data_IF_741965405018
#
_entry.id   IF_741965405018
#
_cell.length_a   1.000
_cell.length_b   1.000
_cell.length_c   1.000
_cell.angle_alpha   90.00
_cell.angle_beta   90.00
_cell.angle_gamma   90.00
#
_symmetry.space_group_name_H-M   'P 1'
#
loop_
_entity.id
_entity.type
_entity.pdbx_description
1 polymer ?
#
# COMPACT_ATOMS: atom_id res chain seq x y z
N UNK A 1 1.42 -77.09 14.41
CA UNK A 1 1.38 -75.65 14.22
C UNK A 1 2.34 -74.74 13.90
N UNK A 2 1.26 -74.42 12.44
CA UNK A 2 2.37 -73.47 11.73
C UNK A 2 2.10 -72.05 11.83
N UNK A 3 3.07 -71.69 12.41
CA UNK A 3 3.48 -69.80 12.60
C UNK A 3 3.03 -69.37 11.08
N UNK A 4 1.70 -68.16 11.40
CA UNK A 4 1.77 -67.55 10.24
C UNK A 4 2.33 -65.90 10.67
N UNK A 5 3.79 -65.71 10.21
CA UNK A 5 4.10 -64.73 9.74
C UNK A 5 3.05 -63.47 8.96
N UNK A 6 2.85 -62.08 10.02
CA UNK A 6 2.17 -61.34 9.43
C UNK A 6 3.41 -59.89 8.88
N UNK A 7 3.05 -59.53 7.49
CA UNK A 7 3.79 -58.81 7.08
C UNK A 7 3.78 -57.19 7.65
N UNK A 8 4.91 -56.64 8.24
CA UNK A 8 4.59 -55.06 8.68
C UNK A 8 4.83 -54.00 7.46
N UNK A 9 4.19 -53.77 6.69
CA UNK A 9 3.82 -52.47 5.73
C UNK A 9 4.84 -51.22 6.71
N UNK A 10 5.94 -51.28 6.49
CA UNK A 10 6.24 -49.54 6.26
C UNK A 10 6.14 -48.36 5.52
N UNK A 11 4.96 -47.83 6.01
CA UNK A 11 4.75 -46.85 5.34
C UNK A 11 5.50 -45.14 5.55
N UNK A 12 6.88 -45.68 4.48
CA UNK A 12 7.66 -44.13 4.23
C UNK A 12 6.65 -42.99 4.06
N UNK A 13 6.09 -42.29 4.60
CA UNK A 13 6.16 -40.35 4.32
C UNK A 13 7.00 -40.13 3.91
N UNK A 14 7.44 -39.96 2.17
CA UNK A 14 8.10 -38.70 1.66
C UNK A 14 8.05 -37.71 2.38
N UNK A 15 8.26 -37.15 3.45
CA UNK A 15 8.12 -35.80 3.02
C UNK A 15 9.11 -35.03 2.24
N UNK A 16 8.40 -34.73 1.48
CA UNK A 16 8.55 -33.63 0.31
C UNK A 16 9.65 -32.50 0.86
N UNK A 17 10.57 -31.51 0.82
CA UNK A 17 11.09 -30.62 1.18
C UNK A 17 10.28 -29.66 1.44
N UNK A 18 10.14 -29.03 2.82
CA UNK A 18 9.17 -27.89 2.85
C UNK A 18 9.41 -27.06 1.93
N UNK A 19 8.79 -26.36 1.29
CA UNK A 19 8.80 -25.41 0.15
C UNK A 19 9.77 -23.99 1.09
N UNK A 20 10.65 -23.53 1.35
CA UNK A 20 11.00 -22.64 2.30
C UNK A 20 10.60 -21.10 1.53
N UNK A 21 9.84 -20.26 2.04
CA UNK A 21 9.35 -19.15 2.16
C UNK A 21 10.50 -18.31 1.75
N UNK A 22 10.21 -17.31 0.31
CA UNK A 22 11.01 -16.40 0.07
C UNK A 22 11.24 -15.36 1.17
N UNK A 23 11.53 -14.44 0.54
CA UNK A 23 12.03 -12.85 1.50
C UNK A 23 10.86 -12.01 1.84
N UNK A 24 9.70 -12.09 0.86
CA UNK A 24 8.99 -10.98 0.78
C UNK A 24 7.31 -11.86 1.13
N UNK A 25 6.26 -11.00 1.45
CA UNK A 25 5.55 -11.22 1.90
C UNK A 25 4.31 -11.87 1.05
N UNK A 26 4.01 -13.15 2.27
CA UNK A 26 2.52 -14.17 1.36
C UNK A 26 1.33 -13.60 1.52
N UNK A 27 0.27 -14.03 0.17
CA UNK A 27 -0.60 -13.76 -0.02
C UNK A 27 -1.25 -13.64 1.71
N UNK A 28 -2.38 -13.16 1.55
CA UNK A 28 -3.46 -12.79 2.56
C UNK A 28 -2.78 -12.69 4.18
N UNK A 29 -3.21 -11.98 4.70
CA UNK A 29 -2.55 -11.39 6.20
C UNK A 29 -1.26 -11.36 6.35
N UNK A 30 -0.86 -11.23 5.43
CA UNK A 30 0.86 -11.09 5.92
C UNK A 30 1.76 -9.60 6.85
N UNK A 31 1.48 -9.57 8.00
CA UNK A 31 2.19 -8.64 8.66
C UNK A 31 3.39 -8.34 8.83
N UNK A 32 4.41 -9.42 8.55
CA UNK A 32 6.05 -9.39 8.47
C UNK A 32 6.72 -8.87 7.65
N UNK A 33 5.99 -8.48 6.52
CA UNK A 33 6.28 -7.59 6.08
C UNK A 33 5.30 -6.14 5.55
N UNK A 34 5.47 -5.44 5.93
CA UNK A 34 4.70 -4.44 5.78
C UNK A 34 4.88 -3.73 4.55
N UNK A 35 5.80 -3.45 3.77
CA UNK A 35 5.98 -2.67 2.30
C UNK A 35 5.31 -3.38 1.43
N UNK A 36 5.02 -4.77 1.40
CA UNK A 36 4.71 -5.86 0.77
C UNK A 36 3.30 -6.17 0.75
N UNK A 37 2.93 -6.15 2.02
CA UNK A 37 1.83 -6.84 2.79
C UNK A 37 0.61 -6.49 1.94
N UNK A 38 0.04 -7.60 1.92
CA UNK A 38 -1.63 -7.27 0.82
C UNK A 38 -2.81 -5.99 1.41
N UNK A 39 -2.96 -5.65 0.01
CA UNK A 39 -3.93 -4.13 0.83
C UNK A 39 -5.23 -4.59 0.57
N UNK A 40 -6.46 -4.60 1.74
CA UNK A 40 -7.83 -5.45 1.39
C UNK A 40 -8.70 -4.03 0.98
N UNK A 41 -9.17 -4.42 -0.09
CA UNK A 41 -10.10 -3.76 -0.77
C UNK A 41 -11.25 -3.62 0.02
N UNK A 42 -11.83 -4.31 0.55
CA UNK A 42 -13.46 -4.30 1.32
C UNK A 42 -12.53 -4.59 2.67
N UNK A 43 -13.34 -3.72 3.60
CA UNK A 43 -13.44 -4.07 4.99
C UNK A 43 -15.10 -3.89 5.55
N UNK A 44 -14.88 -4.63 7.10
CA UNK A 44 -16.42 -4.06 7.70
C UNK A 44 -16.05 -4.88 9.00
N UNK A 45 -17.31 -5.87 9.16
CA UNK A 45 -17.87 -6.65 10.03
C UNK A 45 -17.87 -7.87 9.36
N UNK A 46 -17.23 -8.22 8.33
CA UNK A 46 -17.37 -9.85 7.97
C UNK A 46 -15.64 -9.80 7.71
N UNK A 47 -14.93 -8.94 8.14
CA UNK A 47 -13.52 -8.52 8.17
C UNK A 47 -12.84 -8.37 7.44
N UNK A 48 -11.65 -7.94 7.23
CA UNK A 48 -10.65 -7.26 5.99
C UNK A 48 -10.67 -7.99 5.12
N UNK A 49 -10.83 -7.71 3.78
CA UNK A 49 -10.44 -8.40 2.26
C UNK A 49 -11.91 -9.76 2.15
N UNK A 50 -12.92 -10.10 3.21
CA UNK A 50 -13.96 -10.26 2.97
C UNK A 50 -15.40 -9.40 1.74
N UNK A 51 -15.50 -10.02 1.28
CA UNK A 51 -16.68 -10.09 0.25
C UNK A 51 -18.20 -9.93 0.79
N UNK A 52 -18.35 -10.67 2.07
CA UNK A 52 -19.43 -10.96 2.21
C UNK A 52 -19.63 -10.00 3.46
N UNK A 53 -20.65 -10.56 4.63
CA UNK A 53 -21.10 -9.84 6.05
C UNK A 53 -20.94 -8.24 5.95
N UNK A 54 -21.40 -7.50 4.45
CA UNK A 54 -21.86 -6.04 4.90
C UNK A 54 -20.75 -5.15 4.75
N UNK A 55 -19.54 -5.66 4.25
CA UNK A 55 -18.19 -5.03 4.00
C UNK A 55 -18.54 -3.67 2.94
N UNK A 56 -18.03 -2.67 2.99
CA UNK A 56 -17.81 -2.05 2.31
C UNK A 56 -15.87 -1.50 1.82
N UNK A 57 -15.91 -0.87 0.35
CA UNK A 57 -15.27 -0.24 -0.03
C UNK A 57 -14.07 0.18 0.94
N UNK A 58 -12.56 -0.06 1.25
CA UNK A 58 -12.02 0.38 2.26
C UNK A 58 -11.50 1.92 1.95
N UNK A 59 -11.98 3.25 2.83
CA UNK A 59 -11.75 4.37 2.58
C UNK A 59 -10.09 4.66 3.14
N UNK A 60 -9.39 3.70 2.67
CA UNK A 60 -8.32 4.00 2.26
C UNK A 60 -8.12 4.25 1.16
N UNK A 61 -8.81 4.18 0.28
CA UNK A 61 -8.30 4.66 -1.46
C UNK A 61 -9.51 5.69 -1.47
N UNK A 62 -8.72 6.33 -1.74
CA UNK A 62 -9.38 8.35 -1.94
C UNK A 62 -9.93 8.16 -3.29
N UNK A 63 -9.73 7.23 -4.46
CA UNK A 63 -9.41 7.51 -6.09
C UNK A 63 -9.07 5.92 -6.78
N UNK A 64 -9.82 5.94 -7.80
CA UNK A 64 -9.94 4.58 -8.54
C UNK A 64 -9.81 5.05 -10.28
N UNK A 65 -9.54 3.89 -10.84
CA UNK A 65 -9.21 3.99 -12.49
C UNK A 65 -10.52 4.68 -12.61
N UNK A 66 -10.55 5.63 -13.61
CA UNK A 66 -11.67 6.27 -14.15
C UNK A 66 -12.15 6.51 -15.57
N UNK A 67 -10.83 6.30 -16.32
CA UNK A 67 -11.24 6.47 -17.80
C UNK A 67 -10.07 5.24 -18.34
N UNK A 68 -10.30 4.56 -19.30
CA UNK A 68 -9.52 3.35 -20.51
C UNK A 68 -8.93 4.87 -21.01
N UNK A 69 -7.40 4.80 -21.26
CA UNK A 69 -6.86 5.43 -22.21
C UNK A 69 -5.99 4.41 -23.71
N UNK A 70 -5.77 3.53 -23.42
CA UNK A 70 -5.92 2.06 -24.21
C UNK A 70 -5.61 0.79 -23.34
N UNK A 71 -6.28 -0.02 -24.21
CA UNK A 71 -6.66 -1.31 -24.30
C UNK A 71 -6.00 -2.61 -25.53
N UNK A 72 -4.61 -3.03 -25.31
CA UNK A 72 -4.22 -4.13 -26.49
C UNK A 72 -4.85 -5.47 -25.60
N UNK A 73 -5.48 -6.04 -26.02
CA UNK A 73 -5.43 -7.89 -25.10
C UNK A 73 -4.86 -8.58 -25.94
N UNK A 74 -4.60 -9.33 -26.04
CA UNK A 74 -3.82 -10.71 -27.06
C UNK A 74 -4.92 -11.26 -27.63
N UNK A 75 -4.18 -12.14 -28.23
CA UNK A 75 -5.64 -12.55 -29.44
C UNK A 75 -6.01 -14.11 -28.88
N UNK A 76 -7.80 -14.21 -28.65
CA UNK A 76 -7.87 -15.15 -27.95
C UNK A 76 -8.42 -14.82 -26.70
N UNK A 77 -8.62 -13.62 -25.68
CA UNK A 77 -9.51 -13.54 -24.90
C UNK A 77 -11.09 -13.37 -25.08
N UNK A 78 -11.76 -14.19 -24.45
CA UNK A 78 -13.27 -14.26 -25.07
C UNK A 78 -13.77 -12.87 -24.80
N UNK A 79 -14.91 -12.69 -25.91
CA UNK A 79 -15.77 -11.63 -25.58
C UNK A 79 -16.34 -10.96 -24.25
N UNK A 80 -16.66 -12.39 -23.22
CA UNK A 80 -17.49 -11.68 -21.91
C UNK A 80 -16.53 -11.18 -21.34
N UNK A 81 -14.65 -11.31 -21.59
CA UNK A 81 -13.30 -10.78 -20.75
C UNK A 81 -12.82 -9.49 -21.53
N UNK A 82 -13.52 -8.94 -22.34
CA UNK A 82 -12.85 -8.11 -23.22
C UNK A 82 -12.99 -6.34 -22.94
N UNK A 83 -14.01 -6.09 -22.10
CA UNK A 83 -14.62 -4.97 -21.95
C UNK A 83 -14.01 -4.52 -21.20
N UNK A 84 -12.76 -3.21 -21.29
CA UNK A 84 -11.96 -2.52 -20.38
C UNK A 84 -12.46 -1.58 -19.26
N UNK A 85 -14.08 -1.63 -19.42
CA UNK A 85 -14.58 -0.15 -18.63
C UNK A 85 -14.98 -1.17 -17.07
N UNK A 86 -14.74 -2.62 -17.19
CA UNK A 86 -14.87 -3.53 -16.05
C UNK A 86 -13.82 -3.09 -14.72
N UNK A 87 -12.30 -2.44 -15.56
CA UNK A 87 -11.43 -2.14 -14.06
C UNK A 87 -11.75 -0.79 -14.29
N UNK A 88 -12.72 -0.13 -13.95
CA UNK A 88 -12.93 1.45 -14.03
C UNK A 88 -14.24 1.15 -12.11
N UNK A 89 -13.62 2.32 -11.47
CA UNK A 89 -14.61 2.00 -10.52
C UNK A 89 -13.97 1.45 -9.36
N UNK A 90 -14.49 1.48 -7.84
CA UNK A 90 -13.88 0.54 -7.12
C UNK A 90 -14.30 -0.71 -7.25
N UNK A 91 -12.58 -1.33 -6.45
CA UNK A 91 -13.09 -3.14 -5.90
C UNK A 91 -14.63 -3.36 -6.07
N UNK A 92 -14.82 -4.34 -6.42
CA UNK A 92 -16.02 -5.11 -6.20
C UNK A 92 -16.35 -6.55 -5.51
N UNK A 93 -15.21 -7.23 -5.48
CA UNK A 93 -14.65 -8.37 -4.94
C UNK A 93 -15.66 -9.74 -6.00
N UNK A 94 -16.13 -9.16 -6.95
CA UNK A 94 -16.74 -10.17 -7.66
C UNK A 94 -15.88 -10.61 -8.61
N UNK A 95 -14.99 -11.83 -8.92
CA UNK A 95 -14.35 -12.37 -9.79
C UNK A 95 -14.67 -12.09 -10.96
N UNK A 96 -15.85 -12.06 -11.53
CA UNK A 96 -16.58 -12.22 -12.97
C UNK A 96 -16.33 -10.72 -13.09
N UNK A 97 -16.12 -9.57 -12.78
CA UNK A 97 -16.33 -8.42 -12.88
C UNK A 97 -14.64 -7.89 -12.91
N UNK A 98 -14.06 -8.52 -14.15
CA UNK A 98 -12.94 -8.43 -14.51
C UNK A 98 -12.68 -7.73 -16.38
N UNK A 99 -11.18 -6.91 -17.01
CA UNK A 99 -10.72 -7.67 -17.53
C UNK A 99 -9.72 -8.33 -18.09
N UNK A 100 -9.49 -9.25 -18.95
CA UNK A 100 -8.37 -9.59 -19.25
C UNK A 100 -7.60 -9.13 -20.43
N UNK A 101 -6.42 -9.59 -20.17
CA UNK A 101 -5.18 -8.81 -21.24
C UNK A 101 -4.70 -10.18 -21.88
N UNK A 102 -5.22 -11.18 -21.77
CA UNK A 102 -5.10 -12.04 -22.25
C UNK A 102 -3.52 -12.94 -22.24
N UNK A 103 -3.18 -14.41 -22.30
CA UNK A 103 -2.24 -14.92 -22.23
C UNK A 103 -1.64 -15.45 -23.84
N UNK A 104 -0.20 -15.48 -24.39
CA UNK A 104 0.17 -15.82 -25.40
C UNK A 104 0.95 -17.08 -25.44
N UNK A 105 1.04 -17.66 -26.44
CA UNK A 105 1.50 -19.20 -25.97
C UNK A 105 2.85 -18.88 -26.91
N UNK A 106 4.23 -19.89 -26.49
CA UNK A 106 5.33 -19.82 -26.26
C UNK A 106 5.83 -19.20 -27.85
N UNK A 107 4.67 -20.24 -29.22
CA UNK A 107 5.21 -19.97 -30.67
C UNK A 107 4.58 -18.41 -30.94
N UNK A 108 4.01 -17.68 -30.29
CA UNK A 108 3.24 -16.46 -30.69
C UNK A 108 4.20 -15.58 -30.25
N UNK A 109 4.98 -15.97 -28.77
CA UNK A 109 6.42 -14.98 -28.46
C UNK A 109 7.37 -14.63 -29.39
N UNK A 110 7.73 -16.17 -30.10
CA UNK A 110 8.87 -16.50 -30.65
C UNK A 110 8.51 -16.28 -32.36
N UNK A 111 6.96 -15.57 -32.32
CA UNK A 111 6.97 -14.74 -34.21
C UNK A 111 6.85 -13.39 -33.46
N UNK A 112 6.64 -12.92 -32.58
CA UNK A 112 7.08 -11.33 -32.04
C UNK A 112 5.86 -10.91 -32.02
N UNK A 113 4.96 -11.70 -31.30
CA UNK A 113 3.28 -11.03 -30.75
C UNK A 113 4.12 -10.55 -29.44
N UNK A 114 3.37 -9.07 -28.99
CA UNK A 114 3.52 -8.59 -27.87
C UNK A 114 2.55 -8.60 -26.67
N UNK A 115 2.95 -9.04 -25.43
CA UNK A 115 1.88 -8.82 -24.74
C UNK A 115 0.67 -8.25 -24.63
N UNK A 116 -0.24 -8.89 -23.99
CA UNK A 116 -1.95 -7.75 -24.06
C UNK A 116 -1.41 -6.81 -22.43
N UNK A 117 -2.35 -5.84 -22.72
CA UNK A 117 -1.66 -4.49 -21.95
C UNK A 117 -2.87 -3.73 -22.06
N UNK A 118 -2.74 -2.83 -20.77
CA UNK A 118 -4.06 -1.80 -20.40
C UNK A 118 -3.41 -0.63 -19.58
N UNK A 119 -3.48 0.36 -20.24
CA UNK A 119 -3.72 2.10 -19.43
C UNK A 119 -4.57 2.57 -19.08
N UNK A 120 -4.62 2.96 -17.60
CA UNK A 120 -5.73 3.55 -17.39
C UNK A 120 -5.44 4.93 -16.42
N UNK A 121 -6.47 6.27 -16.52
CA UNK A 121 -6.51 7.30 -16.00
C UNK A 121 -6.78 6.96 -14.41
N UNK A 122 -6.48 7.92 -13.39
CA UNK A 122 -6.84 7.67 -12.46
C UNK A 122 -7.84 9.29 -12.31
N UNK A 123 -8.86 8.97 -11.24
CA UNK A 123 -9.95 9.93 -10.98
C UNK A 123 -8.89 11.16 -10.34
N UNK A 124 -7.78 10.68 -10.03
CA UNK A 124 -7.05 11.88 -9.04
C UNK A 124 -5.47 11.53 -8.93
N UNK A 125 -4.72 12.40 -9.29
CA UNK A 125 -3.46 12.30 -8.84
C UNK A 125 -2.80 11.58 -7.78
N UNK A 126 -1.95 10.18 -8.14
CA UNK A 126 -1.39 9.76 -6.89
C UNK A 126 -0.20 10.86 -5.99
N UNK A 127 -0.02 10.53 -5.13
CA UNK A 127 1.85 11.18 -4.89
C UNK A 127 2.65 10.26 -4.17
N UNK A 128 3.93 10.34 -4.13
CA UNK A 128 5.02 9.52 -3.21
C UNK A 128 5.10 10.26 -2.29
N UNK A 129 4.36 9.20 -1.14
CA UNK A 129 3.92 9.24 0.31
C UNK A 129 4.92 7.99 1.00
N UNK A 130 5.08 7.79 2.51
CA UNK A 130 5.13 6.80 2.76
C UNK A 130 4.53 5.93 2.37
N UNK A 131 5.38 4.49 2.40
CA UNK A 131 4.34 3.00 2.10
C UNK A 131 3.97 2.88 0.71
N UNK A 132 2.44 2.22 0.74
CA UNK A 132 2.04 2.00 -0.59
C UNK A 132 1.35 3.43 -0.96
N UNK A 133 1.23 3.78 -2.58
CA UNK A 133 0.86 4.87 -2.65
C UNK A 133 -0.48 4.47 -3.67
N UNK A 134 -0.76 2.79 -4.26
CA UNK A 134 -1.73 2.09 -4.84
C UNK A 134 -1.34 0.82 -5.00
N UNK A 135 -2.94 0.26 -5.05
CA UNK A 135 -2.71 -1.42 -4.74
C UNK A 135 -3.79 -1.72 -6.54
N UNK A 136 -3.00 -2.77 -7.12
CA UNK A 136 -3.64 -3.39 -8.33
C UNK A 136 -4.43 -4.19 -7.89
N UNK A 137 -6.01 -4.72 -8.70
CA UNK A 137 -6.51 -5.96 -7.65
C UNK A 137 -7.10 -7.07 -8.69
N UNK A 138 -6.61 -7.91 -9.10
CA UNK A 138 -6.63 -9.35 -9.68
C UNK A 138 -7.58 -10.25 -9.07
N UNK A 139 -8.55 -11.40 -9.95
CA UNK A 139 -8.82 -12.18 -9.59
C UNK A 139 -8.39 -13.28 -9.48
N UNK A 140 -7.55 -13.83 -9.28
CA UNK A 140 -6.41 -15.38 -9.38
C UNK A 140 -7.27 -15.53 -7.45
N UNK A 141 -6.43 -16.60 -7.30
CA UNK A 141 -6.96 -17.17 -6.13
C UNK A 141 -5.92 -17.95 -5.81
N UNK A 142 -5.95 -18.24 -4.12
CA UNK A 142 -4.94 -19.65 -3.81
C UNK A 142 -5.18 -19.46 -1.88
N UNK A 143 -3.64 -19.85 -1.67
CA UNK A 143 -3.80 -19.85 -0.08
C UNK A 143 -2.24 -18.43 0.03
N UNK A 144 -2.08 -18.53 1.45
CA UNK A 144 -0.99 -17.66 2.03
C UNK A 144 0.60 -18.27 0.98
N UNK A 145 0.51 -19.10 0.75
CA UNK A 145 1.49 -19.66 0.44
C UNK A 145 1.76 -20.64 -1.21
N UNK A 146 0.59 -20.35 -1.63
CA UNK A 146 0.17 -20.90 -2.65
C UNK A 146 -0.56 -20.14 -3.55
N UNK A 147 -0.28 -19.37 -4.84
CA UNK A 147 -1.46 -19.30 -5.59
C UNK A 147 -1.73 -19.39 -6.87
N UNK A 148 -2.23 -19.49 -7.26
CA UNK A 148 -2.92 -19.17 -9.12
C UNK A 148 -2.46 -17.92 -9.55
N UNK A 149 -1.54 -17.08 -9.65
CA UNK A 149 -1.07 -15.84 -10.04
C UNK A 149 -0.94 -16.17 -11.77
N UNK A 150 -1.23 -14.99 -12.43
CA UNK A 150 -1.49 -14.38 -13.65
C UNK A 150 -0.43 -12.97 -13.35
N UNK A 151 0.93 -12.84 -13.59
CA UNK A 151 1.73 -11.88 -13.02
C UNK A 151 1.34 -10.93 -13.99
N UNK A 152 1.68 -9.64 -13.73
CA UNK A 152 1.80 -8.28 -14.83
C UNK A 152 3.01 -7.13 -14.46
N UNK A 153 3.85 -6.50 -15.47
CA UNK A 153 4.57 -5.22 -14.84
C UNK A 153 3.91 -4.31 -14.68
N UNK A 154 3.89 -3.35 -13.58
CA UNK A 154 3.49 -2.00 -13.37
C UNK A 154 4.30 -1.50 -13.71
N UNK A 155 3.31 -0.59 -14.52
CA UNK A 155 4.41 1.58 -15.00
C UNK A 155 3.49 2.51 -14.55
N UNK A 156 3.84 3.62 -14.16
CA UNK A 156 3.10 4.88 -13.86
C UNK A 156 4.09 5.96 -14.80
N UNK A 157 2.89 6.54 -15.11
CA UNK A 157 3.14 7.88 -15.81
C UNK A 157 2.74 8.87 -15.23
N UNK A 158 3.15 10.61 -15.48
CA UNK A 158 2.42 11.80 -15.13
C UNK A 158 1.90 12.29 -16.53
N UNK A 159 1.87 11.80 -17.87
CA UNK A 159 1.75 12.61 -19.34
C UNK A 159 1.17 11.30 -19.79
N UNK A 160 0.77 10.28 -19.32
CA UNK A 160 0.39 9.21 -20.20
C UNK A 160 1.40 8.62 -21.53
N UNK A 161 2.40 9.24 -21.74
CA UNK A 161 3.33 8.89 -22.90
C UNK A 161 4.61 7.93 -22.44
N UNK A 162 5.17 8.82 -21.30
CA UNK A 162 6.53 8.62 -20.81
C UNK A 162 6.23 7.97 -19.63
N UNK A 163 6.45 6.36 -19.48
CA UNK A 163 6.53 5.72 -18.60
C UNK A 163 7.63 4.99 -17.95
N UNK A 164 7.46 4.74 -16.24
CA UNK A 164 8.51 4.28 -15.45
C UNK A 164 7.92 2.96 -14.86
N UNK A 165 9.10 1.43 -15.04
CA UNK A 165 8.00 0.63 -14.92
C UNK A 165 8.63 0.23 -13.30
N UNK A 166 8.23 -0.11 -12.75
CA UNK A 166 8.64 -0.88 -11.24
C UNK A 166 9.93 -2.18 -11.58
N UNK A 167 10.71 -1.78 -10.66
CA UNK A 167 11.78 -2.84 -10.57
C UNK A 167 10.81 -4.37 -9.55
N UNK A 168 11.28 -5.03 -10.94
CA UNK A 168 10.32 -6.40 -10.10
C UNK A 168 11.57 -7.41 -10.08
N UNK A 169 11.07 -8.40 -9.35
CA UNK A 169 11.98 -9.55 -8.92
C UNK A 169 10.96 -10.45 -8.88
N UNK A 170 11.67 -11.61 -9.64
CA UNK A 170 10.85 -13.08 -9.49
C UNK A 170 11.97 -14.06 -8.97
N UNK A 171 12.01 -14.88 -8.14
CA UNK A 171 12.60 -15.87 -7.43
C UNK A 171 12.34 -17.45 -7.84
N UNK A 172 11.22 -17.09 -8.39
CA UNK A 172 10.65 -19.03 -9.18
C UNK A 172 11.28 -19.27 -10.31
N UNK A 173 11.94 -19.95 -9.79
CA UNK A 173 13.17 -20.42 -11.03
C UNK A 173 12.64 -21.57 -11.71
N UNK A 174 11.53 -22.22 -11.92
CA UNK A 174 10.57 -23.00 -12.77
C UNK A 174 9.57 -22.94 -13.41
N UNK A 175 9.33 -23.16 -14.66
CA UNK A 175 8.02 -23.10 -15.09
C UNK A 175 6.68 -23.68 -14.43
N UNK A 176 5.51 -23.55 -14.05
CA UNK A 176 4.43 -23.27 -13.86
C UNK A 176 3.47 -23.55 -15.13
N UNK A 177 3.28 -24.92 -14.50
CA UNK A 177 2.09 -25.11 -15.75
C UNK A 177 0.71 -24.40 -15.73
N UNK A 178 0.00 -24.95 -16.69
CA UNK A 178 -1.66 -24.10 -16.52
C UNK A 178 -2.24 -24.83 -15.42
N UNK A 179 -2.74 -24.08 -14.78
CA UNK A 179 -3.51 -24.06 -13.55
C UNK A 179 -2.89 -24.81 -11.90
N UNK A 180 -1.84 -24.02 -12.05
CA UNK A 180 -0.88 -24.26 -11.33
C UNK A 180 -0.28 -23.16 -10.36
N UNK A 181 0.18 -23.61 -9.79
CA UNK A 181 0.18 -22.46 -8.37
C UNK A 181 1.79 -22.04 -8.42
N UNK A 182 2.17 -20.72 -7.84
CA UNK A 182 3.44 -20.40 -7.55
C UNK A 182 3.30 -20.40 -6.35
N UNK A 183 4.40 -19.54 -5.70
CA UNK A 183 4.95 -19.20 -4.37
C UNK A 183 5.04 -17.59 -4.37
N UNK A 184 3.91 -16.87 -3.80
CA UNK A 184 4.19 -15.60 -3.39
C UNK A 184 4.78 -14.71 -2.99
N UNK A 185 5.72 -15.50 -2.12
CA UNK A 185 6.79 -15.14 -1.32
C UNK A 185 8.10 -14.25 -1.97
N UNK A 186 8.26 -15.23 -3.56
CA UNK A 186 9.39 -15.08 -4.10
C UNK A 186 8.94 -14.35 -5.07
N UNK A 187 7.96 -13.06 -4.73
CA UNK A 187 7.98 -12.19 -6.06
C UNK A 187 7.83 -10.73 -5.16
N UNK A 188 8.14 -9.66 -5.95
CA UNK A 188 7.99 -8.34 -5.80
C UNK A 188 7.21 -7.39 -6.59
N UNK A 189 6.60 -6.73 -6.68
CA UNK A 189 6.49 -5.58 -7.97
C UNK A 189 6.19 -6.11 -8.67
N UNK A 190 5.78 -7.17 -9.13
CA UNK A 190 4.50 -7.46 -9.99
C UNK A 190 2.94 -7.79 -9.67
N UNK A 191 2.08 -7.28 -10.67
CA UNK A 191 1.06 -7.61 -9.90
C UNK A 191 0.66 -8.74 -9.76
N UNK A 192 -1.09 -9.16 -9.48
CA UNK A 192 -1.10 -10.90 -9.68
C UNK A 192 -0.37 -11.57 -8.35
N UNK A 193 0.50 -10.51 -7.56
CA UNK A 193 0.85 -11.68 -6.54
C UNK A 193 -0.25 -11.85 -5.32
N UNK A 194 -0.69 -10.86 -5.26
CA UNK A 194 -1.97 -10.94 -3.92
C UNK A 194 -3.23 -10.87 -4.72
N UNK A 195 -4.21 -11.69 -4.53
CA UNK A 195 -5.60 -12.40 -5.28
C UNK A 195 -6.69 -11.97 -4.68
N UNK A 196 -7.44 -11.44 -5.12
CA UNK A 196 -9.07 -11.49 -4.86
C UNK A 196 -10.37 -12.50 -4.83
N UNK A 197 -10.01 -13.59 -5.35
CA UNK A 197 -10.56 -14.82 -5.78
C UNK A 197 -11.25 -15.13 -4.64
N UNK A 198 -12.51 -16.01 -4.97
CA UNK A 198 -13.33 -17.05 -3.80
C UNK A 198 -13.71 -16.37 -1.94
N UNK A 199 -14.54 -15.16 -2.71
CA UNK A 199 -15.00 -13.82 -1.29
C UNK A 199 -14.17 -13.46 -0.80
N UNK A 200 -12.92 -13.20 -1.31
CA UNK A 200 -11.83 -11.94 -0.64
C UNK A 200 -11.24 -11.71 -1.70
N UNK A 201 -10.85 -9.70 -1.39
CA UNK A 201 -10.60 -8.77 -2.21
C UNK A 201 -9.58 -8.28 -1.88
N UNK A 202 -7.89 -8.65 -1.79
CA UNK A 202 -7.41 -8.40 -1.65
C UNK A 202 -6.35 -7.76 -2.75
N UNK A 203 -5.36 -6.55 -2.64
CA UNK A 203 -4.79 -5.93 -3.76
C UNK A 203 -3.17 -6.15 -3.53
N UNK A 204 -2.46 -6.08 -4.34
CA UNK A 204 -1.46 -5.95 -4.72
C UNK A 204 -0.60 -4.46 -4.35
N UNK A 205 0.03 -4.24 -3.21
CA UNK A 205 0.66 -2.91 -2.96
C UNK A 205 1.85 -2.46 -4.06
N UNK A 206 1.96 -1.08 -3.99
CA UNK A 206 3.15 -0.25 -4.92
C UNK A 206 3.55 0.50 -4.47
N UNK A 207 4.58 1.21 -3.91
CA UNK A 207 5.29 2.34 -3.42
C UNK A 207 5.96 3.00 -4.51
N UNK A 208 5.66 4.32 -4.39
CA UNK A 208 6.75 5.07 -5.69
C UNK A 208 7.78 5.27 -5.06
N UNK A 209 8.36 5.02 -3.83
CA UNK A 209 9.78 4.97 -3.80
C UNK A 209 10.81 3.94 -4.32
N UNK A 210 9.82 3.09 -4.69
CA UNK A 210 10.90 2.14 -5.33
C UNK A 210 11.54 2.50 -6.66
N UNK A 211 10.42 3.60 -7.31
CA UNK A 211 10.92 4.47 -8.80
C UNK A 211 11.85 5.69 -8.44
N UNK A 212 12.33 6.21 -7.11
CA UNK A 212 13.00 7.57 -7.01
C UNK A 212 14.22 7.51 -7.20
N UNK A 213 14.72 6.71 -8.20
CA UNK A 213 16.05 6.20 -8.87
C UNK A 213 15.94 5.88 -10.20
N UNK A 214 14.58 5.96 -10.82
CA UNK A 214 14.45 5.35 -12.10
C UNK A 214 14.94 6.48 -12.86
N UNK A 215 15.67 6.04 -14.05
CA UNK A 215 15.96 7.31 -15.22
C UNK A 215 15.39 8.35 -15.74
N UNK A 216 13.94 7.99 -15.99
CA UNK A 216 12.36 8.97 -16.62
C UNK A 216 12.45 10.05 -15.57
N UNK A 217 12.51 9.38 -13.90
CA UNK A 217 12.17 10.31 -12.78
C UNK A 217 13.35 11.26 -12.08
N UNK A 218 14.81 10.67 -12.66
CA UNK A 218 16.15 11.38 -12.41
C UNK A 218 15.92 12.02 -13.22
N UNK A 219 15.51 12.38 -14.52
CA UNK A 219 15.78 13.19 -15.88
C UNK A 219 14.30 14.33 -15.34
N UNK A 220 13.26 14.08 -14.66
CA UNK A 220 12.21 14.83 -14.72
C UNK A 220 10.88 14.88 -15.74
N UNK A 221 11.42 13.58 -16.21
CA UNK A 221 10.29 13.30 -17.05
C UNK A 221 9.08 12.45 -16.48
N UNK A 222 8.96 12.13 -15.32
CA UNK A 222 7.75 11.57 -14.82
C UNK A 222 8.06 11.97 -13.09
N UNK A 223 7.20 13.09 -12.36
CA UNK A 223 7.07 13.40 -11.40
C UNK A 223 5.77 12.34 -10.34
N UNK A 224 6.94 12.00 -9.43
CA UNK A 224 6.12 10.93 -8.73
C UNK A 224 5.14 11.32 -7.73
N UNK A 225 5.50 13.03 -7.49
CA UNK A 225 4.10 13.43 -6.91
C UNK A 225 2.44 13.63 -7.46
N UNK A 226 2.90 13.68 -8.83
CA UNK A 226 1.72 14.04 -10.00
C UNK A 226 1.16 12.18 -10.65
N UNK A 227 1.45 11.73 -10.27
CA UNK A 227 1.35 9.98 -11.26
C UNK A 227 -0.57 10.08 -11.53
N UNK A 228 -0.89 10.04 -12.54
CA UNK A 228 -2.28 10.03 -13.22
C UNK A 228 -2.57 8.87 -14.03
N UNK A 229 -1.58 7.91 -14.67
CA UNK A 229 -1.60 6.80 -15.34
C UNK A 229 -0.94 6.21 -15.25
N UNK A 230 -1.79 4.35 -14.88
CA UNK A 230 -1.25 2.81 -14.80
C UNK A 230 -1.23 2.44 -15.70
N UNK A 231 -0.03 1.83 -16.10
CA UNK A 231 0.03 0.40 -17.28
C UNK A 231 -0.03 -0.59 -16.68
N UNK A 232 -0.52 -1.94 -16.93
CA UNK A 232 -0.02 -2.99 -16.72
C UNK A 232 -0.08 -4.08 -17.58
N UNK A 233 1.17 -4.71 -17.99
CA UNK A 233 1.24 -5.66 -19.15
C UNK A 233 1.83 -6.68 -18.78
N UNK A 234 0.90 -7.58 -19.08
CA UNK A 234 1.09 -8.91 -18.87
C UNK A 234 1.94 -9.61 -19.23
N UNK A 235 2.48 -10.68 -18.39
CA UNK A 235 3.69 -11.95 -18.43
C UNK A 235 3.77 -12.75 -18.94
N UNK A 236 3.05 -13.45 -20.22
CA UNK A 236 2.94 -14.68 -20.11
C UNK A 236 4.19 -15.41 -19.51
N UNK A 237 3.67 -16.61 -19.04
CA UNK A 237 4.94 -17.11 -17.63
C UNK A 237 5.40 -18.21 -18.24
N UNK A 238 6.00 -18.25 -19.31
CA UNK A 238 7.00 -19.14 -20.11
C UNK A 238 8.13 -18.86 -19.79
N UNK A 239 8.56 -17.47 -18.95
CA UNK A 239 10.42 -17.78 -18.78
C UNK A 239 10.88 -16.87 -19.76
N UNK A 240 10.51 -16.14 -20.96
CA UNK A 240 10.92 -15.97 -22.33
C UNK A 240 11.09 -13.64 -21.57
N UNK A 241 9.97 -13.55 -20.84
CA UNK A 241 10.01 -12.31 -19.77
C UNK A 241 10.47 -11.83 -18.36
N UNK A 242 11.49 -11.45 -18.64
CA UNK A 242 12.56 -11.61 -17.26
C UNK A 242 12.06 -10.27 -16.15
N UNK A 243 12.91 -10.01 -14.92
CA UNK A 243 12.67 -9.54 -13.96
C UNK A 243 13.91 -8.50 -14.47
N UNK A 244 13.64 -7.45 -13.42
CA UNK A 244 14.86 -6.29 -13.37
C UNK A 244 16.57 -6.69 -12.63
N UNK A 245 16.66 -8.01 -12.82
CA UNK A 245 17.95 -8.32 -12.27
C UNK A 245 18.11 -9.46 -13.56
N UNK A 246 17.16 -9.88 -14.87
CA UNK A 246 17.54 -10.50 -15.99
C UNK A 246 17.07 -12.55 -15.42
N UNK A 247 16.34 -11.97 -14.74
CA UNK A 247 15.71 -13.85 -14.43
C UNK A 247 14.36 -13.65 -15.56
N UNK A 248 14.19 -15.35 -15.40
CA UNK A 248 13.30 -15.48 -16.27
C UNK A 248 11.94 -15.74 -15.12
N UNK A 249 11.02 -14.56 -15.44
CA UNK A 249 9.93 -14.81 -14.81
C UNK A 249 8.69 -16.18 -15.37
N UNK A 250 8.43 -17.16 -14.22
CA UNK A 250 7.53 -17.75 -14.58
C UNK A 250 6.26 -17.55 -13.58
N UNK A 251 4.90 -17.75 -14.29
CA UNK A 251 4.26 -17.73 -13.55
C UNK A 251 2.65 -18.77 -14.04
N UNK A 252 1.86 -18.95 -13.83
CA UNK A 252 0.43 -19.44 -14.42
C UNK A 252 0.40 -19.67 -16.09
N UNK A 253 0.99 -20.89 -16.54
CA UNK A 253 0.76 -20.73 -18.39
C UNK A 253 0.81 -22.29 -19.06
N UNK A 254 0.24 -22.15 -20.22
CA UNK A 254 -0.93 -21.31 -20.88
C UNK A 254 -1.89 -21.64 -20.55
N UNK A 255 -2.90 -20.20 -20.19
CA UNK A 255 -4.04 -20.44 -19.69
C UNK A 255 -4.81 -19.30 -20.47
N UNK A 256 -6.63 -20.04 -21.03
CA UNK A 256 -7.10 -19.53 -22.18
C UNK A 256 -8.86 -18.71 -21.70
N UNK A 257 -9.74 -18.29 -22.79
CA UNK A 257 -10.81 -17.74 -22.48
C UNK A 257 -10.41 -16.13 -21.70
N UNK A 258 -10.07 -15.93 -20.48
CA UNK A 258 -9.43 -14.87 -19.30
C UNK A 258 -8.03 -15.58 -18.67
N UNK A 259 -7.72 -16.02 -19.95
CA UNK A 259 -6.17 -16.11 -19.54
C UNK A 259 -5.36 -15.14 -19.50
N UNK A 260 -4.07 -15.25 -19.10
CA UNK A 260 -3.20 -13.94 -18.23
C UNK A 260 -3.92 -12.89 -17.47
N UNK A 261 -3.15 -11.90 -17.41
CA UNK A 261 -3.51 -11.18 -16.18
C UNK A 261 -5.25 -10.50 -16.29
N UNK A 262 -5.79 -10.85 -15.28
CA UNK A 262 -7.05 -10.25 -14.84
C UNK A 262 -7.61 -8.81 -14.12
N UNK A 263 -7.85 -8.13 -14.60
CA UNK A 263 -7.68 -6.72 -13.71
C UNK A 263 -9.10 -6.55 -13.71
N UNK A 264 -9.51 -6.32 -12.19
CA UNK A 264 -10.63 -6.33 -11.64
C UNK A 264 -10.44 -4.41 -11.36
N UNK A 265 -9.41 -3.59 -10.55
CA UNK A 265 -9.70 -2.39 -10.20
C UNK A 265 -7.96 -2.00 -9.96
N UNK A 266 -7.92 -0.30 -9.92
CA UNK A 266 -6.47 0.28 -9.18
C UNK A 266 -7.21 1.29 -8.65
N UNK A 267 -6.73 1.11 -7.36
CA UNK A 267 -6.98 2.01 -6.02
C UNK A 267 -6.12 2.69 -5.67
N UNK A 268 -6.08 4.15 -5.36
CA UNK A 268 -5.12 5.49 -4.75
C UNK A 268 -5.15 5.31 -3.73
N UNK A 269 -4.15 5.12 -3.11
CA UNK A 269 -4.06 4.97 -1.68
C UNK A 269 -3.81 6.52 -0.88
N UNK A 270 -2.30 7.36 -1.70
CA UNK A 270 -2.06 8.07 -0.58
C UNK A 270 -1.95 9.43 -1.41
N UNK A 271 -2.30 10.18 -1.36
CA UNK A 271 -2.32 11.98 -2.04
C UNK A 271 -2.11 13.03 -0.55
N UNK A 272 -1.25 14.17 -0.64
CA UNK A 272 -1.70 15.46 0.36
C UNK A 272 -3.17 15.51 0.02
N UNK A 273 -3.26 15.93 1.29
CA UNK A 273 -4.75 16.70 1.35
C UNK A 273 -4.51 17.80 2.27
N UNK A 274 -5.24 18.84 1.84
CA UNK A 274 -5.54 20.06 2.46
C UNK A 274 -6.53 20.16 3.51
N UNK A 275 -6.60 20.90 4.77
CA UNK A 275 -7.37 20.83 5.75
C UNK A 275 -8.99 21.21 5.35
N UNK A 276 -9.19 21.43 4.09
CA UNK A 276 -10.47 21.86 3.42
C UNK A 276 -10.66 21.03 2.95
N UNK A 277 -10.22 19.95 2.22
CA UNK A 277 -10.34 18.93 1.69
C UNK A 277 -10.85 17.95 2.59
N UNK A 278 -9.99 17.51 3.72
CA UNK A 278 -10.15 17.07 4.84
C UNK A 278 -11.59 17.13 5.84
N UNK A 279 -11.82 18.04 5.64
CA UNK A 279 -13.11 18.74 5.93
C UNK A 279 -14.32 18.15 5.37
N UNK A 280 -13.77 18.00 3.92
CA UNK A 280 -14.83 18.01 2.87
C UNK A 280 -15.36 16.11 2.91
N UNK A 281 -13.83 14.72 2.98
CA UNK A 281 -13.45 14.07 3.24
C UNK A 281 -14.60 13.41 4.51
N UNK A 282 -14.57 13.94 5.52
CA UNK A 282 -15.11 13.95 6.75
C UNK A 282 -16.88 14.30 6.73
N UNK A 283 -16.83 14.72 5.97
CA UNK A 283 -17.93 15.26 6.14
C UNK A 283 -19.19 15.87 7.03
N UNK A 284 -18.05 16.98 7.77
CA UNK A 284 -18.19 17.57 8.68
C UNK A 284 -18.73 18.71 8.08
N UNK A 285 -20.24 19.14 9.14
CA UNK A 285 -21.10 20.41 8.90
C UNK A 285 -20.11 21.51 8.87
N UNK A 286 -20.34 22.75 7.87
CA UNK A 286 -20.19 23.81 8.31
C UNK A 286 -19.96 24.47 9.91
N UNK A 287 -20.78 24.00 10.80
CA UNK A 287 -20.48 24.75 12.34
C UNK A 287 -19.55 23.79 12.72
N UNK A 288 -19.27 22.66 12.57
CA UNK A 288 -18.47 21.21 12.78
C UNK A 288 -16.91 21.56 12.29
N UNK A 289 -16.91 22.44 11.31
CA UNK A 289 -15.68 22.28 10.59
C UNK A 289 -14.43 23.46 11.05
N UNK A 290 -14.55 24.33 11.74
CA UNK A 290 -13.42 25.15 12.65
C UNK A 290 -12.17 24.56 12.99
N UNK A 291 -11.23 24.99 12.52
CA UNK A 291 -9.67 24.29 12.93
C UNK A 291 -9.72 23.56 14.75
N UNK A 292 -10.32 24.51 15.52
CA UNK A 292 -10.28 24.78 17.04
C UNK A 292 -11.49 23.92 17.35
N UNK A 293 -12.39 23.45 16.35
CA UNK A 293 -14.14 22.93 16.98
C UNK A 293 -13.66 21.26 17.22
N UNK A 294 -14.34 21.13 18.36
CA UNK A 294 -14.11 19.54 18.80
C UNK A 294 -15.82 18.77 18.80
N UNK A 295 -16.05 18.32 17.57
CA UNK A 295 -17.22 17.81 17.08
C UNK A 295 -17.65 16.38 18.02
N UNK A 296 -16.73 15.79 18.83
CA UNK A 296 -16.84 14.19 19.21
C UNK A 296 -16.67 14.78 20.80
N UNK A 297 -16.10 15.53 21.12
CA UNK A 297 -16.12 16.48 22.43
C UNK A 297 -15.01 15.39 23.37
N UNK A 298 -13.80 14.64 22.50
CA UNK A 298 -12.72 13.92 23.05
C UNK A 298 -11.80 14.77 23.68
N UNK A 299 -11.73 16.19 23.81
CA UNK A 299 -10.58 16.98 23.68
C UNK A 299 -9.68 17.27 22.79
N UNK A 300 -9.69 16.65 21.45
CA UNK A 300 -8.82 16.41 19.86
C UNK A 300 -9.77 17.63 19.13
N UNK A 301 -9.39 19.02 18.91
CA UNK A 301 -9.74 19.51 17.91
C UNK A 301 -9.46 18.97 16.81
N UNK A 302 -10.14 19.93 15.59
CA UNK A 302 -10.29 18.99 14.05
C UNK A 302 -9.08 19.30 13.28
N UNK A 303 -8.26 20.63 14.21
CA UNK A 303 -6.60 20.53 13.31
C UNK A 303 -5.82 19.61 13.75
N UNK A 304 -6.16 19.20 15.07
CA UNK A 304 -4.95 18.30 15.60
C UNK A 304 -5.37 16.62 15.13
N UNK A 305 -6.87 16.57 15.10
CA UNK A 305 -7.03 14.99 14.37
C UNK A 305 -6.93 14.66 12.86
N UNK A 306 -6.83 16.25 12.19
CA UNK A 306 -6.56 16.32 10.63
C UNK A 306 -4.98 16.07 10.92
N UNK A 307 -3.95 16.70 11.33
CA UNK A 307 -2.34 16.43 11.73
C UNK A 307 -2.07 15.10 12.23
N UNK A 308 -2.96 14.59 12.84
CA UNK A 308 -2.69 13.37 13.54
C UNK A 308 -3.69 11.64 12.83
N UNK A 309 -4.10 11.80 11.61
CA UNK A 309 -4.59 11.04 11.32
C UNK A 309 -6.16 9.99 12.04
N UNK A 310 -6.59 11.03 12.95
CA UNK A 310 -7.74 11.34 13.74
C UNK A 310 -9.27 10.97 12.69
N UNK A 311 -10.29 10.47 13.47
CA UNK A 311 -11.14 10.51 12.64
C UNK A 311 -12.19 11.79 13.64
N UNK A 312 -12.23 12.93 13.75
CA UNK A 312 -13.11 13.58 14.14
C UNK A 312 -14.49 13.36 14.45
N UNK A 313 -15.30 12.49 14.32
CA UNK A 313 -16.51 11.97 14.75
C UNK A 313 -16.36 10.97 15.80
N UNK A 314 -15.16 10.17 15.70
CA UNK A 314 -15.07 9.62 16.85
C UNK A 314 -14.17 9.47 17.75
N UNK A 315 -14.81 9.69 18.79
CA UNK A 315 -13.91 9.61 20.41
C UNK A 315 -12.58 9.16 20.59
N UNK A 316 -11.59 9.12 20.49
CA UNK A 316 -10.62 8.61 21.26
C UNK A 316 -10.67 8.11 22.53
N UNK A 317 -10.75 6.89 22.88
CA UNK A 317 -10.72 6.53 23.94
C UNK A 317 -9.61 5.95 24.94
N UNK A 318 -8.58 6.62 24.11
CA UNK A 318 -7.25 5.87 24.70
C UNK A 318 -6.11 7.32 24.44
N UNK A 319 -5.11 8.02 25.19
CA UNK A 319 -3.84 8.68 24.32
C UNK A 319 -3.08 7.92 24.51
N UNK A 320 -2.68 6.82 23.50
CA UNK A 320 -2.26 5.91 22.79
C UNK A 320 -1.26 6.55 21.97
N UNK A 321 -1.91 7.40 20.91
CA UNK A 321 -1.58 8.32 20.13
C UNK A 321 -0.59 9.76 20.51
N UNK A 322 -0.60 10.17 21.72
CA UNK A 322 0.18 11.31 22.25
C UNK A 322 0.26 10.82 23.74
N UNK A 323 1.57 10.94 24.23
CA UNK A 323 2.26 10.37 25.61
C UNK A 323 3.26 11.52 25.51
N UNK A 324 3.64 12.19 26.67
CA UNK A 324 4.41 12.49 27.42
C UNK A 324 5.14 11.44 28.24
N UNK A 325 6.93 11.15 28.39
CA UNK A 325 7.15 9.92 29.18
C UNK A 325 8.77 10.53 29.30
N UNK A 326 9.53 9.95 30.02
CA UNK A 326 10.74 9.57 29.84
C UNK A 326 11.69 8.78 29.71
N UNK A 327 12.99 8.83 28.80
CA UNK A 327 14.07 8.16 28.41
C UNK A 327 14.87 8.46 28.88
N UNK A 328 15.77 7.44 29.95
CA UNK A 328 16.47 7.75 30.82
C UNK A 328 16.62 9.12 31.41
N UNK A 329 17.30 10.08 31.64
CA UNK A 329 17.07 11.50 32.03
C UNK A 329 16.30 12.32 31.44
N UNK A 330 15.65 12.31 30.46
CA UNK A 330 15.08 13.04 29.68
C UNK A 330 13.52 13.14 29.02
N UNK A 331 12.69 14.04 29.42
CA UNK A 331 11.54 14.08 28.80
C UNK A 331 11.48 13.80 26.74
N UNK A 332 10.46 12.71 26.95
CA UNK A 332 10.05 12.27 25.76
C UNK A 332 8.98 12.80 25.34
N UNK A 333 8.59 12.98 24.17
CA UNK A 333 6.83 13.01 23.17
C UNK A 333 7.09 12.60 22.58
N UNK A 334 5.92 11.80 22.40
CA UNK A 334 5.12 10.38 21.52
C UNK A 334 4.38 10.86 20.71
N UNK A 335 3.97 11.02 19.72
CA UNK A 335 2.75 11.32 18.85
C UNK A 335 2.82 10.84 17.97
N UNK A 336 1.54 10.63 16.73
CA UNK A 336 1.35 10.27 15.59
C UNK A 336 1.21 11.15 14.85
N UNK A 337 1.28 11.34 13.54
CA UNK A 337 1.07 12.52 12.23
C UNK A 337 0.98 11.28 10.98
N UNK A 338 -0.30 12.27 10.68
CA UNK A 338 -0.36 12.18 9.17
C UNK A 338 0.13 12.66 8.06
N UNK A 339 1.15 11.96 6.81
CA UNK A 339 2.08 12.82 6.18
C UNK A 339 1.08 13.39 5.33
N UNK A 340 -0.46 13.12 4.85
CA UNK A 340 -1.03 13.52 4.10
C UNK A 340 -1.57 15.26 4.27
N UNK A 341 -1.48 15.64 5.74
CA UNK A 341 -1.81 16.54 6.48
C UNK A 341 -0.85 17.59 6.07
N UNK A 342 -0.42 18.09 4.70
CA UNK A 342 0.26 18.77 4.13
C UNK A 342 0.13 20.64 4.43
N UNK A 343 -1.08 20.74 4.87
CA UNK A 343 -1.00 22.46 5.55
C UNK A 343 -0.87 22.22 6.97
N UNK A 344 -0.83 20.96 7.88
CA UNK A 344 -0.34 21.15 9.16
C UNK A 344 1.18 21.20 9.33
N UNK A 345 1.53 21.96 10.34
CA UNK A 345 2.59 22.67 10.86
C UNK A 345 2.76 22.07 12.13
N UNK A 346 3.16 21.06 12.61
CA UNK A 346 3.22 20.78 13.72
C UNK A 346 5.15 20.81 14.34
N UNK A 347 4.68 21.27 15.87
CA UNK A 347 6.15 21.77 16.42
C UNK A 347 6.05 21.54 17.81
N UNK A 348 7.04 20.42 18.55
CA UNK A 348 7.39 20.36 19.14
C UNK A 348 8.26 21.37 20.79
N UNK A 349 7.63 22.00 20.73
CA UNK A 349 7.82 23.14 21.72
C UNK A 349 8.57 22.71 23.42
N UNK A 350 9.33 23.13 24.45
CA UNK A 350 10.21 23.30 25.19
C UNK A 350 9.40 24.66 26.05
N UNK A 351 9.49 24.24 27.57
CA UNK A 351 9.41 25.66 28.67
C UNK A 351 10.02 25.33 29.56
N UNK A 352 10.40 26.03 30.65
CA UNK A 352 10.54 26.22 32.01
C UNK A 352 9.39 26.42 32.90
N UNK A 353 8.60 27.42 32.28
CA UNK A 353 8.20 28.62 33.26
C UNK A 353 6.33 28.14 32.34
N UNK A 354 5.98 27.64 31.10
CA UNK A 354 4.81 27.59 30.68
C UNK A 354 3.88 29.04 29.77
N UNK A 355 5.00 29.72 30.12
CA UNK A 355 4.43 31.21 29.36
C UNK A 355 5.43 31.56 28.33
N UNK A 356 6.90 31.00 27.83
CA UNK A 356 8.16 31.21 26.98
C UNK A 356 8.43 29.86 26.30
N UNK A 357 8.12 29.56 24.98
CA UNK A 357 8.01 27.98 24.52
C UNK A 357 9.04 28.31 23.68
N UNK A 358 10.25 27.63 23.57
CA UNK A 358 11.03 27.28 22.39
C UNK A 358 10.91 26.15 21.35
N UNK A 359 10.68 25.91 20.12
CA UNK A 359 10.39 24.96 19.43
C UNK A 359 11.52 24.28 18.98
N UNK A 360 11.99 23.12 19.54
CA UNK A 360 12.69 22.09 19.49
C UNK A 360 12.94 21.68 17.71
N UNK A 361 11.96 20.63 17.46
CA UNK A 361 11.62 20.10 16.47
C UNK A 361 10.37 20.74 15.35
N UNK A 362 10.46 20.53 14.72
CA UNK A 362 8.83 20.75 13.74
C UNK A 362 8.92 20.03 12.27
N UNK A 363 8.13 19.52 11.59
CA UNK A 363 7.34 19.10 10.57
C UNK A 363 6.36 20.42 9.69
N UNK A 364 6.62 20.39 9.06
CA UNK A 364 5.61 21.01 7.83
C UNK A 364 5.47 20.32 6.63
N UNK A 365 4.24 20.29 5.98
CA UNK A 365 4.05 20.20 4.18
C UNK A 365 4.48 18.50 4.22
N UNK A 366 3.91 17.54 5.61
CA UNK A 366 3.86 16.64 5.20
C UNK A 366 5.35 15.86 5.60
N UNK A 367 6.48 16.16 5.61
CA UNK A 367 7.64 16.17 5.69
C UNK A 367 7.98 15.76 7.00
N UNK A 368 9.36 14.97 7.15
CA UNK A 368 9.50 14.06 8.46
C UNK A 368 9.78 15.39 9.29
N UNK A 369 9.65 15.03 10.69
CA UNK A 369 10.38 15.82 12.08
C UNK A 369 11.80 15.85 11.79
N UNK A 370 11.85 17.54 11.95
CA UNK A 370 13.34 17.64 11.70
C UNK A 370 13.77 18.81 13.22
N UNK A 371 15.18 18.87 13.65
CA UNK A 371 15.55 19.78 14.88
C UNK A 371 15.31 20.74 14.32
N UNK A 372 15.02 21.83 15.17
CA UNK A 372 14.95 23.17 14.80
C UNK A 372 16.29 24.13 14.92
N UNK A 373 17.01 25.42 13.93
CA UNK A 373 17.96 25.88 14.44
C UNK A 373 18.80 25.88 15.85
N UNK A 374 19.65 26.03 15.78
CA UNK A 374 20.35 25.66 17.40
C UNK A 374 20.40 24.51 18.33
N UNK A 375 19.12 24.09 17.91
CA UNK A 375 18.28 22.83 18.84
C UNK A 375 19.17 21.55 18.28
N UNK A 376 19.28 20.21 19.20
CA UNK A 376 19.42 18.84 18.88
C UNK A 376 19.14 18.01 19.85
N UNK A 377 17.44 17.55 19.58
CA UNK A 377 17.06 16.55 20.35
C UNK A 377 17.24 15.51 19.52
N UNK A 378 16.57 14.50 19.80
CA UNK A 378 16.94 13.10 19.67
C UNK A 378 15.47 12.74 19.21
N UNK A 379 15.55 12.70 17.56
CA UNK A 379 13.91 12.04 17.15
C UNK A 379 14.19 10.55 16.17
N UNK A 380 13.32 9.87 16.16
CA UNK A 380 12.59 8.49 16.09
C UNK A 380 11.18 9.06 15.12
N UNK A 381 11.64 8.79 14.30
CA UNK A 381 10.36 8.86 13.34
C UNK A 381 10.18 7.14 12.47
N UNK A 382 8.82 6.70 12.65
CA UNK A 382 8.14 5.02 13.17
C UNK A 382 7.21 4.76 11.82
N UNK A 383 7.39 4.16 11.14
CA UNK A 383 5.57 3.60 10.63
C UNK A 383 4.76 3.34 11.99
N UNK A 384 3.83 4.05 12.01
CA UNK A 384 2.47 3.67 13.34
C UNK A 384 2.11 2.56 12.71
N UNK A 385 2.44 0.79 13.87
CA UNK A 385 2.27 -0.17 12.78
C UNK A 385 0.20 -0.25 12.83
N UNK A 386 -0.54 -0.91 11.94
CA UNK A 386 -1.00 -2.18 11.31
C UNK A 386 -1.55 -1.63 10.06
N UNK A 387 -1.76 -2.91 9.25
CA UNK A 387 -2.37 -3.39 8.32
C UNK A 387 -3.87 -2.02 7.76
N UNK A 388 -4.40 -1.54 8.58
CA UNK A 388 -5.12 -0.45 8.51
C UNK A 388 -4.37 0.92 8.15
N UNK A 389 -3.40 1.56 8.15
CA UNK A 389 -3.15 2.62 8.35
C UNK A 389 -2.25 2.83 7.00
N UNK A 390 -2.08 1.62 6.39
CA UNK A 390 -0.93 1.61 5.23
C UNK A 390 -0.21 2.73 4.96
N UNK A 391 0.81 3.16 5.98
CA UNK A 391 1.87 3.64 6.46
C UNK A 391 2.18 4.83 5.87
N UNK A 392 0.78 5.83 5.84
CA UNK A 392 0.74 7.44 6.22
C UNK A 392 0.91 7.69 7.78
N UNK A 393 0.66 6.77 8.43
CA UNK A 393 0.90 7.65 9.67
C UNK A 393 2.41 7.02 10.27
N UNK A 394 2.59 7.95 11.14
CA UNK A 394 3.99 7.98 11.45
C UNK A 394 3.75 8.18 12.61
N UNK A 395 4.57 7.49 13.90
CA UNK A 395 5.26 7.23 15.34
C UNK A 395 5.82 8.22 15.54
N UNK A 396 6.18 9.28 16.00
CA UNK A 396 6.85 10.62 15.95
C UNK A 396 7.70 9.99 17.55
N UNK A 397 8.69 9.89 18.31
CA UNK A 397 9.03 10.49 19.25
C UNK A 397 10.40 11.65 19.26
N UNK A 398 10.03 12.81 19.75
CA UNK A 398 10.95 13.24 20.30
C UNK A 398 11.78 13.79 21.18
N UNK A 399 12.92 13.12 21.82
CA UNK A 399 13.74 13.43 22.83
C UNK A 399 14.11 14.69 23.67
N UNK A 400 14.01 15.35 24.54
CA UNK A 400 14.40 16.63 24.51
C UNK A 400 15.93 16.48 24.68
N UNK A 401 16.71 17.48 24.43
CA UNK A 401 18.05 17.48 24.39
C UNK A 401 18.60 17.98 26.02
N UNK A 402 17.81 18.60 26.84
CA UNK A 402 18.13 18.78 28.15
C UNK A 402 17.69 17.46 29.11
N UNK A 403 18.97 17.27 30.19
CA UNK A 403 18.57 16.11 31.75
C UNK A 403 17.59 16.95 32.44
N UNK A 404 16.98 16.12 32.51
CA UNK A 404 15.96 16.25 34.24
C UNK A 404 16.91 17.03 35.27
N UNK A 405 16.78 17.76 36.06
CA UNK A 405 17.97 18.46 36.91
C UNK A 405 18.78 19.22 36.46
N UNK A 406 18.65 19.36 35.27
CA UNK A 406 19.95 20.97 34.71
C UNK A 406 18.67 21.76 34.95
N UNK A 407 17.69 21.77 34.88
CA UNK A 407 16.78 22.75 34.92
C UNK A 407 15.32 22.27 36.32
N UNK A 408 14.72 23.52 36.84
CA UNK A 408 13.78 22.92 38.00
C UNK A 408 12.55 22.79 37.79
N UNK A 409 12.48 23.20 36.39
CA UNK A 409 11.19 22.60 35.74
C UNK A 409 10.98 22.67 33.97
N UNK A 410 10.68 21.62 33.69
CA UNK A 410 10.62 21.47 32.19
C UNK A 410 9.23 20.97 31.51
N UNK A 411 8.90 21.33 30.83
CA UNK A 411 7.36 20.96 30.06
C UNK A 411 7.84 20.93 28.57
N UNK A 412 6.99 19.81 28.26
CA UNK A 412 6.53 19.19 26.53
C UNK A 412 5.37 19.73 26.28
N UNK A 413 5.41 19.83 24.71
CA UNK A 413 4.26 20.19 24.48
C UNK A 413 3.87 20.05 22.53
N UNK A 414 3.25 19.37 22.05
CA UNK A 414 2.81 19.06 20.64
C UNK A 414 2.07 20.66 20.11
N UNK A 415 2.51 21.44 19.63
CA UNK A 415 1.81 23.01 19.16
C UNK A 415 1.52 22.38 17.24
N UNK A 416 0.06 22.24 17.33
CA UNK A 416 -0.44 22.10 15.98
C UNK A 416 -1.15 23.55 15.47
N UNK A 417 -0.77 23.87 13.87
CA UNK A 417 -0.98 25.22 13.31
C UNK A 417 -1.00 25.06 12.42
N UNK A 418 -1.50 25.88 11.61
CA UNK A 418 -2.08 26.48 9.81
C UNK A 418 -0.84 27.09 9.52
N UNK A 419 -0.59 27.40 8.54
CA UNK A 419 0.80 28.45 7.91
C UNK A 419 -0.04 29.76 7.63
N UNK A 420 -1.17 30.16 7.90
CA UNK A 420 -2.33 31.49 8.52
C UNK A 420 -1.97 31.54 10.07
N UNK A 421 -1.20 30.65 10.53
CA UNK A 421 -1.74 31.19 12.31
C UNK A 421 -2.66 30.50 12.76
N UNK A 422 -3.77 29.84 12.45
CA UNK A 422 -4.96 29.48 12.73
C UNK A 422 -5.08 27.95 13.22
#
# INVERSE_FOLDING_TARGET
>A
MKSASIPVFALVLALGPAAVAGPYSQGLNDSANEEDAPVPGLVGPGGSGSTSGGNWVNPIFYGWASSVVHYSPTAGVAPSWSDPTRALGPVTGDNSDIVSLGDLSAALIADGAQPGSITLQLSAAIANLSGADFAVFENAFGTATSVFAELAYVEVSTDGVTFARFPSISLNSSPVGPFSNLNPTNVRNLAGKHVNGYGQSWGTPFDLDDLVNHPSVLAGWIDLMEIRYIRLVDIPGTGAFQDSFGQPIYDTHETFGSGGFDLEAIGAISRPITYAQWVALKGLAPHQAGPKTDPNQDGVPNLVAYATGRDPMIPSDSPSWFQVDWSGDRLTLDFERDERAVEAILEVQVSSDLIDWTTLARSSGGQPMTATAGHNPQIIEERAGSLASVGVIRRVRVTDEVLLGAEAKRFLRLRVRLPDGS
#
